data_IF_765250085208
#
_entry.id   IF_765250085208
#
_cell.length_a   1.000
_cell.length_b   1.000
_cell.length_c   1.000
_cell.angle_alpha   90.00
_cell.angle_beta   90.00
_cell.angle_gamma   90.00
#
_symmetry.space_group_name_H-M   'P 1'
#
loop_
_entity.id
_entity.type
_entity.pdbx_description
1 polymer ?
#
# COMPACT_ATOMS: atom_id res chain seq x y z
N UNK A 1 10.00 1.29 -23.54
CA UNK A 1 9.89 0.57 -22.37
C UNK A 1 9.72 1.54 -21.04
N UNK A 2 8.38 1.57 -20.43
CA UNK A 2 8.79 2.43 -19.08
C UNK A 2 8.87 1.09 -17.88
N UNK A 3 10.86 1.14 -18.16
CA UNK A 3 11.09 0.84 -16.59
C UNK A 3 10.40 0.54 -15.32
N UNK A 4 9.08 -0.04 -15.07
CA UNK A 4 8.04 0.67 -13.72
C UNK A 4 8.87 0.26 -12.34
N UNK A 5 9.20 0.73 -11.50
CA UNK A 5 9.88 0.70 -10.16
C UNK A 5 8.55 -0.49 -10.07
N UNK A 6 9.29 -1.24 -9.24
CA UNK A 6 8.76 -2.50 -8.24
C UNK A 6 8.88 -2.35 -7.09
N UNK A 7 7.93 -2.78 -6.28
CA UNK A 7 7.73 -3.15 -4.53
C UNK A 7 7.68 -4.07 -4.31
N UNK A 8 8.18 -4.94 -3.05
CA UNK A 8 7.67 -6.10 -2.53
C UNK A 8 7.11 -5.93 -1.40
N UNK A 9 6.10 -6.84 -1.17
CA UNK A 9 5.38 -7.22 -0.06
C UNK A 9 6.26 -7.97 0.73
N UNK A 10 6.47 -7.12 1.88
CA UNK A 10 7.36 -7.66 3.22
C UNK A 10 6.86 -7.48 4.24
N UNK A 11 5.22 -7.38 4.59
CA UNK A 11 4.45 -7.63 5.53
C UNK A 11 3.18 -7.67 5.94
N UNK A 12 2.24 -8.38 6.15
CA UNK A 12 0.73 -8.30 6.47
C UNK A 12 0.86 -7.76 8.10
N UNK A 13 -0.15 -6.86 8.70
CA UNK A 13 0.04 -6.47 9.95
C UNK A 13 -1.58 -6.32 10.16
N UNK A 14 -1.71 -6.87 11.60
CA UNK A 14 -3.48 -7.17 11.59
C UNK A 14 -3.06 -6.00 13.25
N UNK A 15 -4.29 -5.12 12.92
CA UNK A 15 -5.08 -4.29 14.56
C UNK A 15 -6.27 -5.22 14.47
N UNK A 16 -6.19 -5.80 15.19
CA UNK A 16 -7.32 -7.11 15.67
C UNK A 16 -8.55 -5.74 16.87
N UNK A 17 -7.72 -4.72 17.18
CA UNK A 17 -8.56 -4.07 18.35
C UNK A 17 -9.66 -3.01 17.50
N UNK A 18 -9.29 -2.66 15.77
CA UNK A 18 -9.71 -2.06 15.21
C UNK A 18 -10.20 -2.64 13.81
N UNK A 19 -10.30 -4.52 13.80
CA UNK A 19 -10.23 -4.70 12.66
C UNK A 19 -10.02 -4.17 11.59
N UNK A 20 -8.71 -4.36 11.53
CA UNK A 20 -7.58 -3.49 10.16
C UNK A 20 -6.82 -4.21 9.93
N UNK A 21 -6.69 -4.71 8.82
CA UNK A 21 -4.85 -4.81 8.17
C UNK A 21 -4.54 -4.27 7.12
N UNK A 22 -3.00 -4.07 7.79
CA UNK A 22 -2.20 -3.60 6.74
C UNK A 22 -1.23 -3.86 5.29
N UNK A 23 -0.65 -4.28 4.78
CA UNK A 23 -0.14 -4.56 4.06
C UNK A 23 0.89 -3.65 4.03
N UNK A 24 2.43 -3.96 3.79
CA UNK A 24 3.51 -3.19 4.04
C UNK A 24 4.56 -3.72 2.24
N UNK A 25 4.72 -2.59 1.82
CA UNK A 25 5.42 -2.41 0.50
C UNK A 25 7.13 -2.20 0.72
N UNK A 26 7.80 -2.43 0.16
CA UNK A 26 9.26 -1.70 -0.18
C UNK A 26 9.38 -1.83 -1.46
N UNK A 27 9.97 -0.54 -1.55
CA UNK A 27 10.71 -0.71 -3.36
C UNK A 27 11.90 -1.17 -3.47
N UNK A 28 12.03 -1.78 -4.35
CA UNK A 28 12.97 -3.18 -4.83
C UNK A 28 14.66 -2.16 -4.77
N UNK A 29 14.42 -0.66 -5.24
CA UNK A 29 15.01 0.34 -5.37
C UNK A 29 16.08 1.29 -4.63
N UNK A 30 14.78 1.10 -3.38
CA UNK A 30 14.74 2.46 -2.50
C UNK A 30 14.53 1.80 -1.15
N UNK A 31 15.20 0.60 -0.35
CA UNK A 31 14.55 -0.06 1.00
C UNK A 31 14.31 0.92 1.84
N UNK A 32 14.61 2.30 1.92
CA UNK A 32 14.16 2.86 2.86
C UNK A 32 12.63 3.67 2.87
N UNK A 33 12.25 3.72 1.27
CA UNK A 33 10.95 4.09 1.43
C UNK A 33 9.71 2.76 1.56
N UNK A 34 9.08 3.17 2.12
CA UNK A 34 8.01 1.80 2.32
C UNK A 34 6.61 2.54 2.39
N UNK A 35 6.02 1.64 2.26
CA UNK A 35 4.37 1.57 1.88
C UNK A 35 3.27 1.38 2.79
N UNK A 36 2.78 1.49 3.75
CA UNK A 36 1.59 0.90 4.28
C UNK A 36 0.41 1.36 3.96
N UNK A 37 -0.59 0.15 3.34
CA UNK A 37 -2.05 0.24 3.12
C UNK A 37 -2.81 -0.35 3.66
N UNK A 38 -4.15 0.17 4.18
CA UNK A 38 -5.24 -0.77 4.58
C UNK A 38 -5.60 -1.70 3.45
N UNK A 39 -5.98 -2.91 4.05
CA UNK A 39 -6.03 -4.53 2.83
C UNK A 39 -7.51 -4.49 3.93
N UNK A 40 -8.14 -5.79 2.92
CA UNK A 40 -9.39 -6.19 3.91
C UNK A 40 -8.87 -6.94 4.94
N UNK A 41 -9.41 -6.64 6.23
CA UNK A 41 -9.34 -7.48 7.59
C UNK A 41 -9.43 -9.36 7.35
N UNK A 42 -8.37 -9.97 7.75
CA UNK A 42 -8.47 -11.49 7.56
C UNK A 42 -8.40 -11.72 5.91
N UNK A 43 -7.59 -10.88 5.08
CA UNK A 43 -7.58 -11.37 3.85
C UNK A 43 -6.46 -12.64 3.81
N UNK A 44 -6.86 -14.06 3.09
CA UNK A 44 -5.59 -14.58 2.81
C UNK A 44 -4.55 -13.92 2.64
N UNK A 45 -2.73 -14.72 2.92
CA UNK A 45 -2.18 -14.52 2.08
C UNK A 45 -2.03 -14.95 0.32
N UNK A 46 -2.90 -15.70 0.24
CA UNK A 46 -3.04 -16.31 -0.68
C UNK A 46 -3.77 -14.99 -2.23
N UNK A 47 -4.45 -14.30 -1.08
CA UNK A 47 -5.44 -13.02 -1.91
C UNK A 47 -4.47 -11.49 -1.62
N UNK A 48 -3.48 -11.91 -1.02
CA UNK A 48 -2.86 -10.65 -0.59
C UNK A 48 -2.35 -10.02 -1.49
N UNK A 49 -1.84 -10.41 -2.68
CA UNK A 49 -1.04 -9.26 -4.22
C UNK A 49 -2.50 -8.43 -4.51
N UNK A 50 -3.42 -9.44 -4.58
CA UNK A 50 -4.31 -9.10 -4.98
C UNK A 50 -5.23 -7.38 -4.47
N UNK A 51 -5.12 -7.92 -3.41
CA UNK A 51 -5.53 -7.47 -2.15
C UNK A 51 -4.91 -5.62 -2.17
N UNK A 52 -3.18 -5.92 -2.21
CA UNK A 52 -2.39 -5.02 -2.34
C UNK A 52 -2.53 -3.88 -3.43
N UNK A 53 -2.60 -5.02 -4.54
CA UNK A 53 -2.62 -4.09 -5.71
C UNK A 53 -4.06 -3.01 -5.72
N UNK A 54 -5.14 -3.47 -5.13
CA UNK A 54 -6.31 -2.68 -5.15
C UNK A 54 -5.97 -1.70 -4.06
N UNK A 55 -5.33 -2.03 -2.97
CA UNK A 55 -5.06 -0.41 -2.29
C UNK A 55 -4.32 0.24 -3.17
N UNK A 56 -3.12 -0.15 -3.28
CA UNK A 56 -2.32 0.49 -4.39
C UNK A 56 -3.34 1.77 -5.82
N UNK A 57 -3.98 0.83 -6.06
CA UNK A 57 -4.82 1.47 -6.94
C UNK A 57 -5.63 2.71 -6.47
N UNK A 58 -6.37 2.18 -5.31
CA UNK A 58 -7.20 4.02 -4.78
C UNK A 58 -6.17 4.49 -4.28
N UNK A 59 -4.85 4.02 -3.64
CA UNK A 59 -3.97 5.30 -3.33
C UNK A 59 -3.84 6.08 -4.44
N UNK A 60 -3.56 5.81 -5.77
CA UNK A 60 -3.32 6.30 -6.59
C UNK A 60 -4.55 7.68 -7.31
N UNK A 61 -5.49 6.91 -7.02
CA UNK A 61 -7.31 7.65 -7.57
C UNK A 61 -7.19 8.57 -6.39
N UNK A 62 -6.78 8.25 -5.17
CA UNK A 62 -6.68 9.73 -3.52
C UNK A 62 -6.24 10.44 -4.30
N UNK A 63 -4.37 10.24 -4.76
CA UNK A 63 -3.69 11.01 -4.69
C UNK A 63 -3.55 12.20 -6.05
N UNK A 64 -4.11 11.19 -7.02
CA UNK A 64 -4.44 12.19 -8.02
C UNK A 64 -5.39 12.98 -8.24
N UNK A 65 -6.13 13.30 -7.23
CA UNK A 65 -7.15 13.87 -6.80
C UNK A 65 -7.21 15.19 -5.42
N UNK A 66 -6.25 15.23 -4.99
CA UNK A 66 -5.37 15.90 -3.91
C UNK A 66 -5.00 17.08 -4.26
N UNK A 67 -5.77 17.66 -3.68
CA UNK A 67 -5.53 19.82 -3.69
C UNK A 67 -4.46 19.92 -2.57
N UNK A 68 -2.83 20.23 -3.14
CA UNK A 68 -2.07 20.71 -1.98
C UNK A 68 -2.00 21.92 -1.60
N UNK A 69 -2.30 22.18 -0.17
CA UNK A 69 -2.78 23.51 0.25
C UNK A 69 -1.19 23.19 0.77
N UNK A 70 -0.11 24.63 0.72
CA UNK A 70 0.88 25.22 1.01
C UNK A 70 0.12 26.18 2.59
N UNK A 71 0.67 25.84 3.99
CA UNK A 71 -0.09 26.73 5.06
C UNK A 71 1.95 28.15 4.58
N UNK A 72 1.59 28.91 4.61
CA UNK A 72 2.88 30.61 4.66
C UNK A 72 2.21 30.73 6.05
#
# INVERSE_FOLDING_TARGET
MQDGKSATIVGLNHDLKNKRSFVQLVWDDESDKHLSLAVRFGCSLDDLPSEAAKAVAELVSEVSSLRLNSVG
#
